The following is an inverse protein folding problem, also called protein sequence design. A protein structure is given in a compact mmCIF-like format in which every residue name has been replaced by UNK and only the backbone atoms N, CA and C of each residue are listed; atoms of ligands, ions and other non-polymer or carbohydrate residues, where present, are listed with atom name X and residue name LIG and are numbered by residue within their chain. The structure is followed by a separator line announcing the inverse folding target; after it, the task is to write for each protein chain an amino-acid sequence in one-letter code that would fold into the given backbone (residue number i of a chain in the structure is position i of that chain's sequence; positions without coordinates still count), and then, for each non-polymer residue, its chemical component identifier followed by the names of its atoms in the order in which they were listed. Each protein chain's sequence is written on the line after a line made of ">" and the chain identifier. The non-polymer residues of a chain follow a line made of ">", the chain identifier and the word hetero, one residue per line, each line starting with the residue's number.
data_IF_097457643722
#
_entry.id   IF_097457643722
#
_cell.length_a   1.000
_cell.length_b   1.000
_cell.length_c   1.000
_cell.angle_alpha   90.00
_cell.angle_beta   90.00
_cell.angle_gamma   90.00
#
_symmetry.space_group_name_H-M   'P 1'
#
loop_
_entity.id
_entity.type
_entity.pdbx_description
1 polymer ?
#
# COMPACT_ATOMS: atom_id res chain seq x y z
N UNK A 1 -35.63 -64.45 26.64
CA UNK A 1 -35.48 -64.40 24.74
C UNK A 1 -36.12 -63.30 24.52
N UNK A 2 -36.93 -62.20 24.65
CA UNK A 2 -36.98 -61.15 24.25
C UNK A 2 -36.32 -60.23 24.34
N UNK A 3 -35.78 -60.02 26.02
CA UNK A 3 -35.42 -59.16 26.78
C UNK A 3 -34.18 -58.68 26.25
N UNK A 4 -33.25 -59.81 26.33
CA UNK A 4 -31.82 -59.69 24.84
C UNK A 4 -31.84 -59.65 24.04
N UNK A 5 -32.68 -59.64 23.12
CA UNK A 5 -32.86 -59.02 21.70
C UNK A 5 -33.35 -57.70 21.80
N UNK A 6 -33.96 -57.34 22.61
CA UNK A 6 -34.32 -55.55 22.77
C UNK A 6 -33.00 -55.04 23.18
N UNK A 7 -32.17 -55.52 24.28
CA UNK A 7 -31.12 -54.74 24.60
C UNK A 7 -29.54 -55.20 23.63
N UNK A 8 -29.41 -56.29 23.02
CA UNK A 8 -28.44 -56.46 21.80
C UNK A 8 -28.77 -55.34 20.96
N UNK A 9 -30.04 -55.10 20.20
CA UNK A 9 -30.08 -54.00 19.34
C UNK A 9 -30.16 -52.74 19.77
N UNK A 10 -30.23 -52.33 21.27
CA UNK A 10 -30.41 -51.21 21.74
C UNK A 10 -28.34 -50.84 21.45
N UNK A 11 -27.92 -52.09 21.99
CA UNK A 11 -25.83 -51.55 22.43
C UNK A 11 -25.93 -51.88 20.54
N UNK A 12 -26.33 -52.43 19.98
CA UNK A 12 -26.10 -52.45 18.08
C UNK A 12 -25.76 -51.27 17.66
N UNK A 13 -27.21 -50.39 17.92
CA UNK A 13 -28.13 -49.07 17.56
C UNK A 13 -26.79 -47.67 18.10
N UNK A 14 -26.31 -48.14 19.34
CA UNK A 14 -25.28 -47.10 20.11
C UNK A 14 -24.22 -47.39 19.61
N UNK A 15 -23.65 -48.30 19.50
CA UNK A 15 -22.34 -48.67 18.49
C UNK A 15 -22.39 -48.02 17.12
N UNK A 16 -23.63 -48.33 16.45
CA UNK A 16 -23.86 -47.68 15.11
C UNK A 16 -23.45 -46.15 15.42
N UNK A 17 -24.57 -46.24 16.04
CA UNK A 17 -24.10 -44.10 16.00
C UNK A 17 -22.93 -43.57 16.83
N UNK A 18 -22.61 -44.64 17.39
CA UNK A 18 -20.91 -43.99 18.09
C UNK A 18 -19.56 -44.63 16.96
N UNK A 19 -19.95 -44.98 15.74
CA UNK A 19 -18.63 -45.17 14.86
C UNK A 19 -19.07 -44.46 13.82
N UNK A 20 -20.53 -43.78 13.77
CA UNK A 20 -20.41 -42.52 12.66
C UNK A 20 -20.23 -41.00 13.19
N UNK A 21 -19.39 -41.20 14.93
CA UNK A 21 -18.92 -40.23 15.65
C UNK A 21 -17.01 -39.99 15.22
N UNK A 22 -16.95 -40.40 14.13
CA UNK A 22 -15.27 -40.34 14.04
C UNK A 22 -14.97 -38.76 13.51
N UNK A 23 -14.45 -38.16 14.32
CA UNK A 23 -13.35 -37.35 14.53
C UNK A 23 -13.30 -35.56 13.75
N UNK A 24 -14.25 -34.93 14.37
CA UNK A 24 -14.12 -33.40 14.07
C UNK A 24 -12.81 -32.79 14.29
N UNK A 25 -11.82 -33.46 13.48
CA UNK A 25 -10.50 -32.74 13.42
C UNK A 25 -10.05 -31.70 12.02
N UNK A 26 -10.64 -30.61 12.41
CA UNK A 26 -11.03 -29.34 11.75
C UNK A 26 -9.61 -29.22 11.48
N UNK A 27 -8.96 -29.50 10.91
CA UNK A 27 -7.12 -29.25 10.57
C UNK A 27 -7.70 -27.57 9.57
N UNK A 28 -7.28 -26.23 10.15
CA UNK A 28 -7.84 -24.71 9.76
C UNK A 28 -6.33 -24.40 8.70
N UNK A 29 -6.37 -24.41 7.57
CA UNK A 29 -5.45 -23.33 6.77
C UNK A 29 -5.05 -22.19 6.93
N UNK A 30 -3.61 -21.71 7.17
CA UNK A 30 -3.17 -20.91 7.29
C UNK A 30 -3.73 -19.39 7.00
N UNK A 31 -4.02 -19.30 5.68
CA UNK A 31 -4.64 -18.29 4.65
C UNK A 31 -6.26 -18.03 5.22
N UNK A 32 -6.96 -19.38 6.35
CA UNK A 32 -8.31 -19.37 6.52
C UNK A 32 -8.33 -18.31 7.88
N UNK A 33 -7.15 -17.94 8.57
CA UNK A 33 -7.81 -17.54 9.75
C UNK A 33 -7.89 -15.63 9.57
N UNK A 34 -8.16 -15.43 11.19
CA UNK A 34 -9.36 -14.09 10.82
C UNK A 34 -8.13 -13.27 10.73
N UNK A 35 -8.09 -11.90 10.29
CA UNK A 35 -7.25 -10.79 10.06
C UNK A 35 -6.73 -10.13 11.46
N UNK A 36 -6.83 -11.21 12.99
CA UNK A 36 -6.13 -10.49 13.96
C UNK A 36 -5.67 -11.70 14.77
N UNK A 37 -5.58 -12.91 13.98
CA UNK A 37 -4.76 -14.45 14.56
C UNK A 37 -3.42 -14.25 13.73
N UNK A 38 -2.57 -13.30 12.97
CA UNK A 38 -1.47 -13.06 12.39
C UNK A 38 -1.27 -11.82 12.19
N UNK A 39 -0.13 -11.79 12.06
CA UNK A 39 0.93 -10.28 11.67
C UNK A 39 1.50 -10.72 10.73
N UNK A 40 0.92 -9.71 9.26
CA UNK A 40 2.24 -10.04 8.12
C UNK A 40 3.10 -8.33 8.33
N UNK A 41 4.16 -8.77 7.83
CA UNK A 41 5.43 -7.69 8.20
C UNK A 41 5.43 -7.46 6.37
N UNK A 42 5.95 -6.22 6.33
CA UNK A 42 5.71 -5.31 4.64
C UNK A 42 7.20 -6.14 5.29
N UNK A 43 7.59 -6.15 3.46
CA UNK A 43 9.18 -6.80 2.74
C UNK A 43 9.61 -5.41 2.40
N UNK A 44 10.42 -5.46 2.16
CA UNK A 44 11.73 -4.55 1.18
C UNK A 44 10.82 -4.13 0.03
N UNK A 45 10.77 -2.68 -0.34
CA UNK A 45 10.25 -1.86 -1.10
C UNK A 45 11.58 -1.65 -2.21
N UNK A 46 11.34 -1.72 -3.38
CA UNK A 46 12.28 -1.26 -4.25
C UNK A 46 12.45 0.23 -4.23
N UNK A 47 13.99 0.48 -3.88
CA UNK A 47 14.35 2.25 -3.39
C UNK A 47 13.41 3.12 -4.77
N UNK A 48 13.94 2.46 -6.13
CA UNK A 48 13.39 3.15 -7.49
C UNK A 48 11.23 3.65 -7.12
N UNK A 49 10.93 2.68 -6.76
CA UNK A 49 9.58 2.65 -7.34
C UNK A 49 8.71 2.23 -5.90
N UNK A 50 8.86 2.72 -5.05
CA UNK A 50 8.18 2.53 -3.65
C UNK A 50 7.19 1.35 -3.53
N UNK A 51 7.10 0.40 -4.39
CA UNK A 51 6.57 -0.98 -4.86
C UNK A 51 7.33 -1.81 -4.00
N UNK A 52 6.62 -3.05 -3.89
CA UNK A 52 6.65 -4.26 -3.63
C UNK A 52 7.87 -5.12 -4.49
N UNK A 53 9.28 -5.39 -4.12
CA UNK A 53 10.32 -6.03 -5.02
C UNK A 53 9.57 -7.66 -5.47
N UNK A 54 8.65 -8.11 -4.57
CA UNK A 54 7.93 -9.62 -5.42
C UNK A 54 6.30 -8.86 -5.80
N UNK A 55 6.35 -7.89 -6.68
CA UNK A 55 5.30 -8.10 -7.17
C UNK A 55 5.33 -8.72 -8.35
N UNK A 56 4.40 -9.73 -8.41
CA UNK A 56 3.89 -10.49 -9.72
C UNK A 56 3.17 -9.75 -11.25
N UNK A 57 3.36 -10.12 -12.18
CA UNK A 57 2.75 -9.78 -13.60
C UNK A 57 0.98 -9.88 -13.33
N UNK A 58 0.37 -10.69 -12.31
CA UNK A 58 -0.89 -10.56 -11.86
C UNK A 58 -1.43 -9.30 -11.09
N UNK A 59 -0.51 -8.67 -10.73
CA UNK A 59 -1.33 -7.70 -9.39
C UNK A 59 -0.65 -8.31 -8.57
N UNK A 60 -0.30 -9.39 -8.22
CA UNK A 60 -0.24 -10.07 -6.86
C UNK A 60 0.58 -9.37 -6.18
N UNK A 61 1.06 -9.68 -4.82
CA UNK A 61 2.06 -9.70 -3.92
C UNK A 61 2.27 -10.51 -2.82
N UNK A 62 3.54 -11.10 -2.77
CA UNK A 62 3.83 -12.22 -1.64
C UNK A 62 4.29 -11.66 -0.82
N UNK A 63 3.47 -11.47 0.58
CA UNK A 63 3.95 -11.27 1.66
C UNK A 63 4.26 -12.55 2.55
N UNK A 64 4.96 -12.37 4.16
CA UNK A 64 5.63 -13.18 4.76
C UNK A 64 4.68 -12.78 6.65
N UNK A 65 3.54 -13.64 7.03
CA UNK A 65 2.69 -13.67 7.81
C UNK A 65 3.15 -14.55 9.14
N UNK A 66 3.25 -14.02 10.19
CA UNK A 66 3.82 -14.52 11.36
C UNK A 66 2.15 -14.71 12.17
N UNK A 67 2.29 -15.97 13.11
CA UNK A 67 1.51 -16.17 14.01
C UNK A 67 1.95 -16.75 15.16
N UNK A 68 0.67 -16.18 16.28
CA UNK A 68 1.46 -16.58 17.74
C UNK A 68 1.48 -17.68 17.67
N UNK A 69 2.61 -18.43 19.00
CA UNK A 69 3.39 -19.96 18.94
C UNK A 69 1.89 -20.28 19.68
N UNK A 70 0.49 -19.91 20.11
CA UNK A 70 -0.81 -21.01 20.49
C UNK A 70 -1.50 -21.55 19.32
N UNK A 71 -1.20 -20.66 18.29
CA UNK A 71 -2.11 -21.00 16.91
C UNK A 71 -1.51 -21.96 16.23
N UNK A 72 -1.93 -23.21 15.63
CA UNK A 72 -1.23 -24.16 15.15
C UNK A 72 -1.97 -24.53 13.39
N UNK A 73 -1.61 -23.92 12.41
CA UNK A 73 -2.08 -24.46 11.48
C UNK A 73 -1.48 -24.80 10.26
N UNK A 74 -2.14 -25.13 9.17
CA UNK A 74 -1.69 -25.77 8.38
C UNK A 74 -1.11 -24.99 7.11
N UNK A 75 0.19 -25.33 6.90
CA UNK A 75 1.54 -24.34 6.08
C UNK A 75 2.01 -23.09 6.91
N UNK A 76 2.01 -23.42 8.41
CA UNK A 76 3.01 -22.92 9.12
C UNK A 76 4.67 -23.49 9.21
N UNK A 77 5.76 -22.82 8.91
CA UNK A 77 6.47 -23.31 8.99
C UNK A 77 7.24 -23.22 10.34
N UNK A 78 8.39 -24.38 10.86
CA UNK A 78 8.75 -24.74 12.29
C UNK A 78 9.27 -22.63 13.11
N UNK A 79 9.02 -21.49 12.59
CA UNK A 79 9.43 -20.58 13.02
C UNK A 79 7.99 -19.49 12.89
N UNK A 80 6.88 -20.37 12.64
CA UNK A 80 5.35 -19.76 12.92
C UNK A 80 5.03 -18.95 11.85
N UNK A 81 6.29 -19.13 10.75
CA UNK A 81 5.73 -17.69 9.23
C UNK A 81 4.82 -19.05 8.45
N UNK A 82 4.31 -17.88 7.25
CA UNK A 82 3.57 -18.58 6.35
C UNK A 82 3.75 -17.47 5.21
N UNK A 83 3.56 -18.31 4.36
CA UNK A 83 3.38 -17.19 2.98
C UNK A 83 1.89 -16.88 2.48
N UNK A 84 1.31 -15.59 2.02
CA UNK A 84 0.04 -15.18 1.39
C UNK A 84 0.67 -14.41 0.39
N UNK A 85 -0.24 -14.69 -0.53
CA UNK A 85 -0.65 -13.48 -1.69
C UNK A 85 -1.73 -12.74 -1.33
N UNK A 86 -2.15 -11.73 -1.61
CA UNK A 86 -2.57 -10.11 -1.83
C UNK A 86 -2.53 -9.84 -2.89
N UNK A 87 -4.21 -10.36 -3.83
CA UNK A 87 -4.28 -10.06 -4.96
C UNK A 87 -4.68 -8.21 -4.72
N UNK A 88 -4.36 -7.67 -5.89
CA UNK A 88 -4.11 -6.07 -6.10
C UNK A 88 -3.23 -5.20 -5.52
N UNK A 89 -1.98 -6.15 -4.37
CA UNK A 89 -1.24 -5.37 -3.70
C UNK A 89 -0.84 -4.63 -4.24
N UNK A 90 -0.55 -4.48 -5.66
CA UNK A 90 0.67 -3.93 -6.05
C UNK A 90 0.15 -3.64 -7.74
N UNK A 91 1.20 -2.82 -8.54
CA UNK A 91 0.39 -2.32 -10.14
C UNK A 91 1.92 -2.41 -10.80
N UNK A 92 1.91 -3.92 -11.57
CA UNK A 92 3.02 -4.37 -11.87
C UNK A 92 3.49 -3.53 -13.59
N UNK A 93 4.61 -2.82 -13.49
CA UNK A 93 5.14 -2.10 -14.19
C UNK A 93 5.83 -3.00 -15.31
N UNK A 94 5.62 -3.71 -16.65
CA UNK A 94 6.40 -4.27 -17.10
C UNK A 94 7.60 -4.23 -17.90
N UNK A 95 7.99 -2.79 -18.02
CA UNK A 95 9.34 -1.71 -18.35
C UNK A 95 9.65 -0.86 -18.92
N UNK A 96 8.37 0.03 -19.26
CA UNK A 96 8.05 1.01 -19.58
C UNK A 96 8.32 2.22 -19.27
N UNK A 97 8.95 2.74 -19.25
CA UNK A 97 8.88 3.76 -17.88
C UNK A 97 7.98 5.16 -18.53
N UNK A 98 7.42 5.99 -17.19
CA UNK A 98 6.73 7.04 -17.23
C UNK A 98 7.61 8.03 -17.85
N UNK A 99 8.51 8.23 -17.37
CA UNK A 99 8.75 9.72 -17.65
C UNK A 99 9.72 10.04 -18.95
N UNK A 100 9.98 8.72 -20.02
CA UNK A 100 10.44 8.95 -21.04
C UNK A 100 9.18 8.65 -22.35
N UNK A 101 7.95 7.88 -21.70
CA UNK A 101 7.16 8.09 -22.41
C UNK A 101 6.52 9.69 -22.40
N UNK A 102 6.23 10.55 -21.32
CA UNK A 102 5.80 11.74 -21.36
C UNK A 102 7.00 12.89 -21.98
N UNK A 103 8.42 12.79 -21.53
CA UNK A 103 9.54 13.44 -22.55
C UNK A 103 9.43 13.33 -24.26
N UNK A 104 8.89 12.33 -23.92
CA UNK A 104 9.24 11.87 -26.08
C UNK A 104 7.44 12.13 -26.50
N UNK A 105 6.41 12.38 -25.78
CA UNK A 105 5.18 12.76 -26.26
C UNK A 105 5.39 14.64 -26.40
N UNK A 106 6.22 15.26 -25.47
CA UNK A 106 6.20 16.67 -25.20
C UNK A 106 7.21 16.85 -26.67
N UNK A 107 8.11 16.70 -26.86
CA UNK A 107 9.41 16.81 -27.77
C UNK A 107 8.82 16.03 -28.68
N UNK A 108 8.28 14.98 -29.13
CA UNK A 108 8.26 13.81 -30.41
C UNK A 108 6.83 13.41 -30.52
N UNK A 109 6.17 14.11 -29.86
CA UNK A 109 4.62 13.86 -30.25
C UNK A 109 3.66 13.98 -31.18
N UNK A 110 4.05 15.26 -31.55
CA UNK A 110 4.00 15.58 -33.72
C UNK A 110 4.75 14.63 -34.42
N UNK A 111 5.85 13.67 -34.39
CA UNK A 111 6.11 12.76 -35.00
C UNK A 111 5.14 11.53 -35.11
N UNK A 112 4.44 11.65 -33.86
CA UNK A 112 3.80 9.85 -33.07
C UNK A 112 4.48 9.47 -32.59
N UNK A 113 5.91 9.54 -32.57
CA UNK A 113 6.75 8.46 -31.83
C UNK A 113 6.61 8.09 -29.97
N UNK A 114 5.29 8.62 -29.70
CA UNK A 114 4.93 8.34 -28.06
C UNK A 114 4.19 7.58 -28.15
N UNK A 115 2.99 7.07 -29.57
CA UNK A 115 1.87 6.32 -29.58
C UNK A 115 2.92 5.13 -29.77
N UNK A 116 3.75 5.34 -30.86
CA UNK A 116 4.54 3.83 -31.09
C UNK A 116 5.62 3.72 -30.54
N UNK A 117 6.04 4.25 -29.10
CA UNK A 117 6.50 3.77 -27.93
C UNK A 117 5.77 3.19 -27.07
N UNK A 118 4.55 3.40 -26.81
CA UNK A 118 3.26 2.49 -26.13
C UNK A 118 2.76 1.26 -26.58
N UNK A 119 3.56 1.00 -28.16
CA UNK A 119 2.91 -0.21 -28.96
C UNK A 119 1.71 0.14 -29.88
N UNK A 120 0.97 1.23 -29.41
CA UNK A 120 0.17 1.60 -30.82
C UNK A 120 0.94 2.31 -31.65
N UNK A 121 1.23 1.19 -32.77
CA UNK A 121 1.75 1.27 -34.10
C UNK A 121 1.24 2.20 -35.11
N UNK A 122 -0.27 1.95 -35.01
CA UNK A 122 -1.01 2.36 -36.35
C UNK A 122 -1.17 3.82 -36.17
N UNK A 123 -1.84 3.90 -35.14
CA UNK A 123 -2.24 5.51 -34.26
C UNK A 123 -0.60 6.26 -34.72
N UNK A 124 0.27 5.69 -33.98
CA UNK A 124 1.60 6.53 -34.37
C UNK A 124 1.81 6.68 -35.61
N UNK A 125 1.61 5.89 -36.52
CA UNK A 125 2.45 5.64 -37.87
C UNK A 125 1.40 7.09 -38.63
N UNK A 126 -0.68 7.00 -38.76
CA UNK A 126 -1.39 7.99 -38.63
C UNK A 126 -0.64 9.16 -38.54
N UNK A 127 -0.72 9.34 -37.26
CA UNK A 127 0.07 11.04 -37.02
C UNK A 127 1.41 11.08 -37.36
N UNK A 128 2.27 10.40 -38.13
CA UNK A 128 3.58 10.63 -38.52
C UNK A 128 3.46 11.51 -39.86
N UNK A 129 2.57 10.40 -40.70
CA UNK A 129 2.12 11.10 -42.03
C UNK A 129 0.99 12.35 -41.77
N UNK A 130 0.02 12.57 -41.01
CA UNK A 130 -0.35 13.48 -41.29
C UNK A 130 0.62 15.01 -40.33
N UNK A 131 1.74 14.86 -40.43
CA UNK A 131 2.20 15.56 -39.83
C UNK A 131 2.34 16.44 -38.28
N UNK A 132 1.51 15.50 -37.81
CA UNK A 132 0.79 15.64 -36.24
C UNK A 132 -0.34 16.84 -36.77
N UNK A 133 -1.24 17.24 -37.71
CA UNK A 133 -1.52 18.51 -38.16
C UNK A 133 -2.92 19.05 -37.53
N UNK A 134 -3.12 18.48 -36.44
CA UNK A 134 -3.59 19.58 -35.28
C UNK A 134 -3.48 19.78 -33.90
N UNK A 135 -2.51 20.47 -34.11
CA UNK A 135 -1.84 20.77 -32.59
C UNK A 135 -2.65 19.92 -30.86
N UNK A 136 -3.91 20.36 -31.70
CA UNK A 136 -5.14 19.34 -30.54
C UNK A 136 -4.57 17.89 -30.41
N UNK A 137 -4.33 17.10 -31.64
CA UNK A 137 -4.21 15.78 -31.18
C UNK A 137 -3.04 15.57 -30.43
N UNK A 138 -1.69 16.11 -30.46
CA UNK A 138 -0.88 16.55 -29.71
C UNK A 138 -1.49 16.80 -28.46
N UNK A 139 -1.87 17.72 -28.02
CA UNK A 139 -1.72 18.51 -26.66
C UNK A 139 -2.52 17.21 -25.84
N UNK A 140 -4.24 16.65 -26.67
CA UNK A 140 -4.67 15.51 -26.01
C UNK A 140 -3.70 14.71 -25.51
N UNK A 141 -2.96 13.82 -26.29
CA UNK A 141 -2.10 12.77 -25.83
C UNK A 141 -0.85 13.20 -25.06
N UNK A 142 -0.24 14.41 -24.80
CA UNK A 142 0.27 15.03 -23.70
C UNK A 142 -0.25 14.92 -22.36
N UNK A 143 -1.55 15.53 -22.47
CA UNK A 143 -3.05 15.17 -21.22
C UNK A 143 -2.86 13.86 -20.90
N UNK A 144 -3.15 12.68 -21.78
CA UNK A 144 -3.40 11.32 -21.50
C UNK A 144 -2.30 10.69 -21.29
N UNK A 145 -1.30 10.95 -21.74
CA UNK A 145 -0.54 10.50 -20.89
C UNK A 145 0.19 11.06 -19.61
N UNK A 146 0.34 12.65 -19.15
CA UNK A 146 0.82 13.17 -18.16
C UNK A 146 -0.69 12.47 -17.12
N UNK A 147 -1.55 12.18 -17.19
CA UNK A 147 -2.45 11.75 -16.32
C UNK A 147 -2.65 10.13 -15.96
N UNK A 148 -1.86 9.88 -17.02
CA UNK A 148 -2.11 8.08 -16.94
C UNK A 148 -3.44 7.53 -17.26
N UNK A 149 -4.12 8.09 -18.00
CA UNK A 149 -5.49 7.95 -18.52
C UNK A 149 -5.62 6.95 -19.39
N UNK A 150 -4.48 6.88 -20.22
CA UNK A 150 -3.59 5.84 -21.19
C UNK A 150 -2.61 5.52 -21.04
N UNK A 151 -2.40 3.54 -20.30
CA UNK A 151 -1.37 3.37 -19.98
C UNK A 151 -1.05 2.27 -21.63
N UNK A 152 0.27 1.53 -21.77
CA UNK A 152 1.18 0.84 -22.45
C UNK A 152 -0.34 -0.38 -22.84
N UNK A 153 -0.11 -0.30 -24.39
CA UNK A 153 -1.09 -1.56 -25.52
C UNK A 153 -1.27 -3.15 -24.58
N UNK A 154 0.08 -2.95 -23.75
CA UNK A 154 0.12 -4.78 -23.20
C UNK A 154 -1.04 -5.00 -21.92
N UNK A 155 -1.56 -3.82 -21.33
CA UNK A 155 -2.72 -3.34 -20.38
C UNK A 155 -1.76 -3.54 -18.57
N UNK A 156 -0.51 -3.31 -18.61
CA UNK A 156 0.73 -3.05 -17.54
C UNK A 156 0.67 -1.68 -17.20
N UNK A 157 0.89 -1.40 -16.38
CA UNK A 157 1.40 0.15 -15.61
C UNK A 157 2.61 0.38 -15.92
N UNK A 158 2.67 2.15 -16.01
CA UNK A 158 4.21 2.19 -16.40
C UNK A 158 5.22 1.48 -14.82
N UNK A 159 6.37 2.15 -15.29
CA UNK A 159 6.88 2.15 -14.08
C UNK A 159 7.05 3.07 -13.87
N UNK A 160 6.97 3.68 -12.72
CA UNK A 160 7.03 5.13 -12.02
C UNK A 160 7.78 5.39 -11.06
N UNK A 161 8.85 6.14 -10.68
CA UNK A 161 9.85 6.36 -9.43
C UNK A 161 9.21 7.04 -8.65
N UNK A 162 9.67 6.40 -7.35
CA UNK A 162 8.20 7.22 -5.85
C UNK A 162 7.98 8.21 -6.12
N UNK A 163 8.55 9.60 -6.98
CA UNK A 163 8.03 10.83 -6.98
C UNK A 163 7.39 11.04 -8.42
N UNK A 164 6.53 10.14 -8.56
CA UNK A 164 6.38 10.28 -9.74
C UNK A 164 4.45 10.29 -9.78
N UNK A 165 3.76 10.94 -10.24
CA UNK A 165 1.62 11.50 -10.18
C UNK A 165 1.71 10.08 -10.62
N UNK A 166 0.44 9.35 -9.09
CA UNK A 166 -0.08 8.25 -9.24
C UNK A 166 -1.53 8.58 -9.54
N UNK A 167 -1.88 8.46 -10.78
CA UNK A 167 -3.48 8.55 -10.57
C UNK A 167 -4.40 7.41 -10.09
N UNK A 168 -5.04 7.34 -9.17
CA UNK A 168 -5.83 6.28 -8.98
C UNK A 168 -7.18 6.59 -10.26
N UNK A 169 -7.60 5.21 -11.19
CA UNK A 169 -8.99 5.77 -11.77
C UNK A 169 -10.01 5.58 -10.97
N UNK A 170 -10.31 5.56 -9.57
CA UNK A 170 -11.09 6.08 -8.87
C UNK A 170 -11.02 7.54 -8.37
N UNK A 171 -11.05 8.17 -9.54
CA UNK A 171 -11.00 9.68 -8.92
C UNK A 171 -11.96 10.55 -10.22
N UNK A 172 -13.25 11.55 -9.78
CA UNK A 172 -13.84 12.45 -10.48
C UNK A 172 -12.68 13.63 -10.14
N UNK A 173 -12.50 14.44 -11.43
CA UNK A 173 -11.77 15.51 -11.03
C UNK A 173 -12.30 16.19 -10.06
N UNK A 174 -13.28 16.33 -9.36
CA UNK A 174 -13.75 16.91 -8.08
C UNK A 174 -13.05 16.67 -6.67
N UNK A 175 -12.48 15.22 -6.88
CA UNK A 175 -12.16 14.30 -5.37
C UNK A 175 -10.42 15.02 -5.50
N UNK A 176 -10.18 15.53 -6.98
CA UNK A 176 -8.61 16.01 -6.46
C UNK A 176 -8.07 17.00 -5.62
N UNK A 177 -9.08 17.70 -5.59
CA UNK A 177 -9.08 19.17 -4.99
C UNK A 177 -9.51 18.64 -3.21
N UNK A 178 -10.28 17.84 -3.64
CA UNK A 178 -10.70 17.61 -2.01
C UNK A 178 -9.67 16.83 -1.03
N UNK A 179 -9.06 15.65 -2.00
CA UNK A 179 -8.21 15.11 -1.82
C UNK A 179 -6.39 15.50 -0.93
N UNK A 180 -5.99 16.97 -1.70
CA UNK A 180 -5.43 18.15 -1.18
C UNK A 180 -5.53 18.28 -0.05
N UNK A 181 -7.12 18.78 0.15
CA UNK A 181 -7.66 19.08 1.77
C UNK A 181 -7.71 18.16 2.43
N UNK A 182 -8.00 16.39 2.21
CA UNK A 182 -7.38 15.58 2.80
C UNK A 182 -6.58 15.12 3.60
N UNK A 183 -5.17 15.18 2.85
CA UNK A 183 -3.30 15.23 2.47
C UNK A 183 -3.36 16.76 3.89
N UNK A 184 -4.02 17.89 3.93
CA UNK A 184 -3.76 18.36 4.73
C UNK A 184 -4.10 18.10 6.39
N UNK A 185 -5.00 17.76 6.19
CA UNK A 185 -5.92 17.29 7.49
C UNK A 185 -5.34 15.76 7.95
N UNK A 186 -4.72 14.97 7.19
CA UNK A 186 -4.10 13.58 7.94
C UNK A 186 -3.02 14.04 8.33
N UNK A 187 -2.46 14.86 7.48
CA UNK A 187 -0.75 15.63 7.99
C UNK A 187 -0.98 16.07 9.07
N UNK A 188 -2.07 17.19 9.72
CA UNK A 188 -2.27 17.76 10.89
C UNK A 188 -2.62 16.50 12.17
N UNK A 189 -3.37 15.40 11.19
CA UNK A 189 -3.74 14.35 12.26
C UNK A 189 -2.61 13.40 12.85
N UNK A 190 -1.74 12.91 11.83
CA UNK A 190 -0.85 12.31 12.49
C UNK A 190 0.05 13.19 13.17
N UNK A 191 0.56 14.88 12.93
CA UNK A 191 0.96 15.57 14.12
C UNK A 191 0.77 15.50 15.35
N UNK A 192 -0.60 15.21 15.51
CA UNK A 192 -1.64 15.59 16.78
C UNK A 192 -1.22 13.90 17.54
N UNK A 193 -1.00 13.27 17.12
CA UNK A 193 -1.13 11.75 17.25
C UNK A 193 0.08 11.85 18.04
N UNK A 194 1.31 12.05 17.06
CA UNK A 194 2.62 11.77 17.35
C UNK A 194 3.21 12.92 18.71
N UNK A 195 2.23 14.49 18.61
CA UNK A 195 2.35 14.99 19.76
C UNK A 195 1.85 14.37 21.02
N UNK A 196 0.92 13.68 20.99
CA UNK A 196 0.02 13.48 21.84
C UNK A 196 0.49 12.05 22.78
N UNK A 197 1.01 11.18 22.09
CA UNK A 197 1.74 10.11 22.29
C UNK A 197 3.25 10.82 22.78
N UNK A 198 3.73 11.83 22.57
CA UNK A 198 5.32 11.80 23.14
C UNK A 198 4.74 12.96 24.41
N UNK A 199 3.94 13.67 24.47
CA UNK A 199 3.63 14.34 25.01
C UNK A 199 3.04 13.36 27.04
N UNK A 200 2.52 12.52 26.36
CA UNK A 200 1.70 11.89 27.26
C UNK A 200 3.01 10.69 27.99
N UNK A 201 3.81 9.93 26.94
CA UNK A 201 4.98 9.53 27.74
C UNK A 201 5.81 10.44 28.43
N UNK A 202 5.88 11.82 28.04
CA UNK A 202 6.83 12.37 29.09
C UNK A 202 6.55 13.33 30.51
N UNK A 203 5.11 13.47 30.46
CA UNK A 203 4.60 14.29 31.55
C UNK A 203 3.68 13.24 32.32
N UNK A 204 3.00 12.11 31.76
CA UNK A 204 2.03 11.27 32.46
C UNK A 204 2.88 10.28 32.72
N UNK A 205 3.29 9.42 34.43
CA UNK A 205 3.65 8.79 35.06
C UNK A 205 2.78 7.42 34.22
N UNK A 206 3.43 6.30 34.12
CA UNK A 206 2.48 5.01 34.58
C UNK A 206 1.69 4.55 35.82
N UNK A 207 2.54 4.63 36.93
CA UNK A 207 2.04 4.89 38.52
C UNK A 207 1.03 5.98 38.55
N UNK A 208 -0.48 5.81 38.02
CA UNK A 208 -1.13 6.41 38.15
C UNK A 208 -1.87 6.23 39.78
N UNK A 209 -1.85 7.91 40.74
CA UNK A 209 -2.47 7.63 42.11
C UNK A 209 -3.80 8.41 42.34
N UNK A 210 -3.91 9.00 41.01
CA UNK A 210 -5.48 9.55 40.99
C UNK A 210 -5.73 9.62 39.68
N UNK A 211 -7.21 10.20 39.81
CA UNK A 211 -7.93 10.10 38.31
C UNK A 211 -7.76 11.28 37.65
N UNK A 212 -7.22 12.37 38.20
CA UNK A 212 -7.57 13.89 37.76
C UNK A 212 -5.77 14.00 37.17
N UNK A 213 -5.37 14.81 36.46
CA UNK A 213 -4.12 15.05 36.34
C UNK A 213 -3.60 16.47 37.16
N UNK A 214 -2.47 15.94 37.85
CA UNK A 214 -2.07 16.92 38.99
C UNK A 214 -1.69 18.16 38.13
N UNK A 215 -1.48 19.30 38.82
CA UNK A 215 -0.98 20.22 38.66
C UNK A 215 0.87 21.15 37.80
N UNK A 216 1.30 19.57 38.05
CA UNK A 216 2.50 19.26 38.17
C UNK A 216 2.70 18.89 35.96
N UNK A 217 1.54 17.87 35.96
CA UNK A 217 1.31 17.21 34.65
C UNK A 217 0.99 18.07 33.76
N UNK A 218 -0.31 18.59 34.10
CA UNK A 218 -0.80 19.99 33.74
C UNK A 218 0.26 20.67 32.96
N UNK A 219 1.07 21.44 33.83
CA UNK A 219 1.88 22.38 33.55
C UNK A 219 3.09 22.00 32.37
N UNK A 220 3.36 20.69 32.64
CA UNK A 220 4.40 19.59 31.86
C UNK A 220 3.85 19.83 30.23
N UNK A 221 2.48 19.15 30.69
CA UNK A 221 2.12 19.21 28.90
C UNK A 221 2.11 20.18 28.28
N UNK A 222 1.26 21.38 29.11
CA UNK A 222 1.19 23.12 28.16
C UNK A 222 2.66 22.88 27.43
N UNK A 223 4.08 22.84 28.24
CA UNK A 223 5.13 22.98 28.22
C UNK A 223 5.84 22.30 26.97
N UNK A 224 5.16 20.91 27.25
CA UNK A 224 5.19 20.03 26.05
C UNK A 224 5.13 20.18 24.63
N UNK A 225 3.69 20.53 24.76
CA UNK A 225 3.38 20.77 23.70
C UNK A 225 3.38 22.53 22.69
N UNK A 226 4.16 23.32 23.85
CA UNK A 226 4.48 24.46 23.02
C UNK A 226 6.05 23.75 22.70
N UNK A 227 6.94 23.34 23.38
CA UNK A 227 8.39 22.58 22.79
C UNK A 227 8.22 21.77 21.63
N UNK A 228 6.96 20.97 21.25
CA UNK A 228 6.97 20.18 20.33
C UNK A 228 6.36 21.20 18.89
N UNK A 229 5.59 21.84 19.04
CA UNK A 229 5.20 23.12 17.86
C UNK A 229 6.90 23.56 17.62
N UNK A 230 7.57 24.19 18.64
CA UNK A 230 8.89 24.93 17.89
C UNK A 230 9.94 23.85 17.66
N UNK A 231 9.97 22.36 17.96
CA UNK A 231 10.69 21.47 17.14
C UNK A 231 10.02 21.50 15.90
N UNK A 232 8.57 20.85 15.67
CA UNK A 232 8.19 20.84 14.39
C UNK A 232 8.73 21.88 13.59
N UNK A 233 8.49 23.18 14.19
CA UNK A 233 8.79 24.36 12.80
C UNK A 233 10.33 24.30 12.48
N UNK A 234 11.33 23.88 13.03
CA UNK A 234 12.46 23.98 13.02
C UNK A 234 12.86 23.08 11.95
N UNK A 235 11.99 21.79 12.40
CA UNK A 235 12.68 20.42 11.65
C UNK A 235 11.94 21.15 9.88
N UNK A 236 10.69 21.39 9.85
CA UNK A 236 10.23 22.10 8.58
C UNK A 236 11.16 22.85 7.76
N UNK A 237 11.61 23.99 8.42
CA UNK A 237 12.45 24.60 7.85
C UNK A 237 14.08 23.79 7.39
N UNK A 238 14.48 22.62 8.19
CA UNK A 238 15.39 22.12 8.22
C UNK A 238 15.04 21.23 6.71
N UNK A 239 14.09 20.34 7.07
CA UNK A 239 13.84 19.27 5.46
C UNK A 239 13.68 20.53 4.16
N UNK A 240 12.96 21.45 4.23
CA UNK A 240 12.92 22.18 3.34
C UNK A 240 14.43 22.59 2.44
N UNK A 241 15.14 23.02 3.48
CA UNK A 241 16.64 23.31 3.02
C UNK A 241 17.38 22.51 2.43
N UNK A 242 17.13 20.89 3.35
CA UNK A 242 17.61 19.64 2.78
C UNK A 242 17.00 19.78 1.11
N UNK A 243 16.28 19.72 0.84
CA UNK A 243 15.12 19.67 -0.42
C UNK A 243 15.93 20.13 -1.47
N UNK A 244 16.04 21.47 -1.22
CA UNK A 244 16.66 22.25 -2.45
C UNK A 244 18.31 21.74 -2.36
N UNK A 245 19.17 21.85 -1.43
CA UNK A 245 20.28 21.40 -1.40
C UNK A 245 20.39 19.95 -2.09
N UNK A 246 19.52 19.15 -2.17
CA UNK A 246 19.22 17.56 -2.79
C UNK A 246 19.02 17.89 -4.44
N UNK A 247 18.17 19.28 -4.52
CA UNK A 247 18.40 19.01 -6.29
C UNK A 247 19.56 19.69 -6.68
N UNK A 248 20.14 20.77 -6.06
CA UNK A 248 21.34 21.38 -6.16
C UNK A 248 22.32 20.13 -6.78
N UNK A 249 22.45 19.23 -5.83
CA UNK A 249 23.42 17.97 -5.55
C UNK A 249 22.93 17.15 -6.97
N UNK A 250 21.70 16.84 -7.20
CA UNK A 250 21.42 15.95 -8.06
C UNK A 250 21.66 16.86 -9.94
N UNK A 251 21.55 18.00 -9.74
CA UNK A 251 21.90 18.91 -10.80
C UNK A 251 24.01 19.00 -11.36
N UNK A 252 24.44 18.63 -9.96
CA UNK A 252 25.77 19.07 -10.68
C UNK A 252 26.46 17.43 -10.64
N UNK A 253 25.90 16.55 -10.71
CA UNK A 253 25.89 14.81 -10.84
C UNK A 253 25.08 14.65 -12.34
N UNK A 254 24.46 16.07 -12.68
CA UNK A 254 23.96 15.60 -14.42
C UNK A 254 24.76 16.04 -15.33
N UNK A 255 26.03 17.04 -14.96
CA UNK A 255 26.57 17.40 -15.77
C UNK A 255 28.19 16.46 -15.08
#
# INVERSE_FOLDING_TARGET
>A
MEFIRLITYYLLIFIFFCTSIQSLNATIKCHELNKYQFQCKNYAVDPKTQQSITCAPDNSVQIMCETPAYIDCIGKDQFGFFNMTIENGCSYGAHLKYSTALLLSIFFGIFGLDRIYLGYYAIGVFKMFSFGGLLILWLVDVILIALQLLGPADGTSFFMAYYGPKISTNMNAEAQMQQVAELEVEMMSDMYKKMTNSCQSKCISTAFKESELTKGEAVCLDRCVAKYLDVHEKLGKRLTSMSQGDEAALQKMAQ
#
